data_IF_911054716559
#
_entry.id   IF_911054716559
#
_cell.length_a   1.000
_cell.length_b   1.000
_cell.length_c   1.000
_cell.angle_alpha   90.00
_cell.angle_beta   90.00
_cell.angle_gamma   90.00
#
_symmetry.space_group_name_H-M   'P 1'
#
loop_
_entity.id
_entity.type
_entity.pdbx_description
1 polymer ?
#
# COMPACT_ATOMS: atom_id res chain seq x y z
N UNK A 1 -14.68 19.25 31.74
CA UNK A 1 -14.83 19.30 29.79
C UNK A 1 -13.46 18.94 29.43
N UNK A 2 -12.53 19.09 29.63
CA UNK A 2 -11.12 18.95 29.36
C UNK A 2 -10.39 17.64 29.23
N UNK A 3 -11.34 16.90 29.86
CA UNK A 3 -10.74 15.51 30.56
C UNK A 3 -11.32 14.61 29.31
N UNK A 4 -12.90 15.16 29.03
CA UNK A 4 -13.11 13.97 28.04
C UNK A 4 -13.15 14.33 26.66
N UNK A 5 -12.15 15.50 26.00
CA UNK A 5 -11.58 16.02 24.58
C UNK A 5 -10.28 15.33 24.54
N UNK A 6 -9.28 15.46 25.59
CA UNK A 6 -7.98 14.54 25.57
C UNK A 6 -8.42 13.21 25.85
N UNK A 7 -9.00 12.60 26.47
CA UNK A 7 -9.09 11.30 26.28
C UNK A 7 -9.59 10.68 24.86
N UNK A 8 -10.84 11.11 24.02
CA UNK A 8 -11.11 11.18 22.85
C UNK A 8 -9.89 11.37 21.84
N UNK A 9 -8.89 12.17 22.24
CA UNK A 9 -7.69 12.56 21.05
C UNK A 9 -7.06 10.95 21.53
N UNK A 10 -6.84 10.67 22.55
CA UNK A 10 -6.10 9.59 22.55
C UNK A 10 -6.33 8.28 21.76
N UNK A 11 -7.82 8.14 22.01
CA UNK A 11 -8.37 7.00 21.57
C UNK A 11 -8.51 7.04 20.06
N UNK A 12 -8.37 8.60 19.09
CA UNK A 12 -8.45 8.87 17.80
C UNK A 12 -6.68 8.34 17.22
N UNK A 13 -5.88 8.74 18.45
CA UNK A 13 -4.42 8.84 18.25
C UNK A 13 -4.10 6.81 17.87
N UNK A 14 -4.97 5.92 19.10
CA UNK A 14 -4.47 4.74 19.35
C UNK A 14 -5.00 4.20 17.23
N UNK A 15 -6.51 4.64 17.08
CA UNK A 15 -6.80 4.14 15.67
C UNK A 15 -6.05 4.39 14.68
N UNK A 16 -5.54 5.67 14.72
CA UNK A 16 -4.46 6.12 13.77
C UNK A 16 -3.27 5.52 13.58
N UNK A 17 -2.98 4.79 14.88
CA UNK A 17 -1.38 3.82 14.60
C UNK A 17 -1.56 2.83 14.12
N UNK A 18 -3.19 2.30 14.54
CA UNK A 18 -3.42 0.89 14.51
C UNK A 18 -3.61 0.72 13.00
N UNK A 19 -4.39 1.58 12.35
CA UNK A 19 -4.30 1.62 10.80
C UNK A 19 -3.18 1.97 9.71
N UNK A 20 -2.43 2.92 10.54
CA UNK A 20 -1.25 2.75 9.99
C UNK A 20 -0.46 1.33 9.68
N UNK A 21 -0.23 1.14 10.82
CA UNK A 21 0.50 -0.24 11.05
C UNK A 21 -0.34 -1.16 10.24
N UNK A 22 -1.40 -1.83 9.99
CA UNK A 22 -2.22 -2.30 9.31
C UNK A 22 -1.75 -2.34 7.73
N UNK A 23 -2.02 -0.63 7.60
CA UNK A 23 -1.65 0.17 6.17
C UNK A 23 0.19 -0.68 5.74
N UNK A 24 1.07 -0.28 6.34
CA UNK A 24 2.04 -0.36 6.33
C UNK A 24 2.36 -2.45 6.09
N UNK A 25 1.46 -3.07 6.69
CA UNK A 25 1.12 -4.37 6.68
C UNK A 25 1.30 -4.79 5.23
N UNK A 26 -0.33 -4.29 4.81
CA UNK A 26 -0.83 -4.22 3.13
C UNK A 26 0.37 -3.84 2.10
N UNK A 27 0.82 -2.82 2.48
CA UNK A 27 1.70 -2.45 1.52
C UNK A 27 2.95 -2.74 1.21
N UNK A 28 3.23 -3.87 2.28
CA UNK A 28 4.69 -4.94 2.04
C UNK A 28 4.04 -6.40 1.67
N UNK A 29 2.90 -6.25 1.83
CA UNK A 29 1.80 -7.78 1.33
C UNK A 29 2.00 -7.48 -0.18
N UNK A 30 1.02 -6.46 -0.95
CA UNK A 30 1.05 -5.80 -2.36
C UNK A 30 2.44 -5.74 -2.82
N UNK A 31 3.55 -5.08 -2.19
CA UNK A 31 5.12 -4.63 -2.82
C UNK A 31 5.96 -6.86 -3.19
N UNK A 32 5.27 -7.38 -2.27
CA UNK A 32 5.76 -8.92 -2.49
C UNK A 32 5.05 -9.12 -3.84
N UNK A 33 3.74 -9.20 -3.72
CA UNK A 33 2.80 -9.44 -5.27
C UNK A 33 3.42 -8.99 -6.53
N UNK A 34 3.62 -8.07 -5.72
CA UNK A 34 4.46 -6.59 -7.39
C UNK A 34 5.73 -7.53 -7.66
N UNK A 35 6.40 -7.87 -6.59
CA UNK A 35 7.98 -8.14 -7.25
C UNK A 35 7.68 -10.24 -8.47
N UNK A 36 6.68 -10.89 -7.61
CA UNK A 36 6.20 -11.68 -8.13
C UNK A 36 5.47 -11.80 -9.63
N UNK A 37 4.97 -10.18 -9.84
CA UNK A 37 4.09 -10.27 -11.10
C UNK A 37 5.04 -9.88 -12.17
N UNK A 38 5.83 -9.10 -11.70
CA UNK A 38 6.94 -8.69 -12.54
C UNK A 38 7.88 -9.56 -12.90
N UNK A 39 8.57 -10.83 -11.96
CA UNK A 39 8.88 -11.98 -12.54
C UNK A 39 8.34 -12.86 -13.35
N UNK A 40 7.08 -13.01 -13.21
CA UNK A 40 6.38 -13.78 -14.16
C UNK A 40 6.24 -12.88 -14.96
N UNK A 41 5.82 -11.58 -15.55
CA UNK A 41 5.77 -10.37 -16.32
C UNK A 41 7.10 -11.35 -17.36
N UNK A 42 8.19 -10.83 -16.69
CA UNK A 42 9.80 -11.20 -17.30
C UNK A 42 9.87 -12.91 -17.99
N UNK A 43 9.50 -13.66 -16.86
CA UNK A 43 9.63 -14.96 -17.38
C UNK A 43 8.77 -15.37 -18.53
N UNK A 44 7.07 -14.44 -18.72
CA UNK A 44 6.77 -15.51 -20.05
C UNK A 44 7.47 -14.81 -21.27
N UNK A 45 7.98 -13.04 -21.09
CA UNK A 45 8.72 -12.74 -22.58
C UNK A 45 9.57 -13.56 -22.68
N UNK A 46 10.01 -13.83 -21.92
CA UNK A 46 11.54 -14.95 -22.65
C UNK A 46 11.65 -16.41 -22.93
N UNK A 47 10.14 -16.76 -22.42
CA UNK A 47 9.61 -17.71 -23.48
C UNK A 47 8.52 -17.63 -24.63
N UNK A 48 8.26 -16.59 -24.28
CA UNK A 48 7.45 -16.01 -25.66
C UNK A 48 9.19 -16.28 -26.79
N UNK A 49 9.98 -15.69 -26.73
CA UNK A 49 11.13 -15.15 -27.55
C UNK A 49 11.79 -16.67 -27.64
N UNK A 50 11.94 -17.50 -26.62
CA UNK A 50 12.43 -19.05 -27.09
C UNK A 50 11.35 -20.45 -27.84
N UNK A 51 10.24 -19.81 -28.10
CA UNK A 51 8.74 -20.42 -28.71
C UNK A 51 9.54 -21.06 -29.77
N UNK A 52 9.33 -22.12 -30.09
CA UNK A 52 9.95 -22.73 -31.04
C UNK A 52 8.77 -22.71 -32.34
N UNK A 53 7.72 -22.60 -32.44
CA UNK A 53 6.44 -22.35 -33.15
C UNK A 53 5.71 -21.10 -32.97
N UNK A 54 4.58 -20.56 -33.85
CA UNK A 54 3.99 -19.43 -33.65
C UNK A 54 2.94 -19.90 -32.97
N UNK A 55 2.15 -20.75 -32.75
CA UNK A 55 1.35 -20.91 -31.76
C UNK A 55 1.90 -20.92 -29.79
N UNK A 56 3.03 -21.21 -29.80
CA UNK A 56 3.78 -21.10 -28.71
C UNK A 56 3.74 -19.59 -28.48
N UNK A 57 4.28 -18.84 -29.24
CA UNK A 57 4.53 -17.25 -29.53
C UNK A 57 2.99 -16.84 -29.15
N UNK A 58 2.62 -17.18 -29.91
CA UNK A 58 0.96 -16.10 -29.41
C UNK A 58 0.73 -16.70 -28.28
N UNK A 59 0.65 -17.77 -27.69
CA UNK A 59 0.57 -18.19 -26.20
C UNK A 59 1.00 -17.74 -25.08
N UNK A 60 2.32 -17.00 -24.93
CA UNK A 60 3.42 -16.58 -24.48
C UNK A 60 3.30 -15.10 -24.38
N UNK A 61 2.68 -14.89 -25.28
CA UNK A 61 2.39 -13.30 -25.84
C UNK A 61 1.08 -13.06 -24.75
N UNK A 62 -0.06 -13.31 -25.39
CA UNK A 62 -1.47 -13.55 -24.25
C UNK A 62 -1.06 -13.80 -22.83
N UNK A 63 -0.17 -14.39 -22.51
CA UNK A 63 0.11 -14.64 -20.91
C UNK A 63 0.99 -12.92 -20.44
N UNK A 64 1.55 -13.00 -21.05
CA UNK A 64 2.52 -11.71 -20.91
C UNK A 64 1.84 -10.55 -20.96
N UNK A 65 1.03 -10.01 -21.70
CA UNK A 65 -0.12 -8.95 -21.92
C UNK A 65 -0.58 -9.08 -20.91
N UNK A 66 -1.33 -10.54 -20.07
CA UNK A 66 -2.05 -10.91 -19.02
C UNK A 66 -1.59 -10.01 -17.44
N UNK A 67 -0.31 -10.80 -17.57
CA UNK A 67 1.03 -10.70 -16.76
C UNK A 67 1.19 -8.82 -15.99
N UNK A 68 1.49 -8.55 -17.59
CA UNK A 68 1.61 -6.55 -17.66
C UNK A 68 0.27 -6.24 -16.51
N UNK A 69 -0.89 -6.47 -17.09
CA UNK A 69 -2.07 -5.95 -16.76
C UNK A 69 -2.23 -6.27 -15.00
N UNK A 70 -1.78 -6.71 -14.89
CA UNK A 70 -1.95 -7.40 -13.30
C UNK A 70 -0.29 -6.85 -12.53
N UNK A 71 0.50 -6.27 -12.81
CA UNK A 71 1.71 -5.38 -12.63
C UNK A 71 0.58 -4.29 -12.84
N UNK A 72 0.38 -3.14 -13.63
CA UNK A 72 -0.34 -2.15 -13.55
C UNK A 72 -1.50 -1.91 -12.56
N UNK A 73 -2.50 -3.16 -12.23
CA UNK A 73 -3.42 -2.40 -11.44
C UNK A 73 -2.34 -3.26 -9.78
N UNK A 74 -1.97 -3.66 -10.15
CA UNK A 74 -1.12 -3.84 -8.34
C UNK A 74 -0.60 -2.44 -8.39
N UNK A 75 0.54 -2.25 -9.10
CA UNK A 75 1.18 -0.74 -8.56
C UNK A 75 0.15 0.37 -8.71
N UNK A 76 -1.06 0.34 -8.77
CA UNK A 76 -1.47 1.25 -9.04
C UNK A 76 -2.74 1.06 -7.35
N UNK A 77 -3.09 -0.19 -6.57
CA UNK A 77 -3.37 -0.41 -5.69
C UNK A 77 -2.44 0.04 -4.66
N UNK A 78 -0.75 -0.11 -4.66
CA UNK A 78 0.07 0.39 -4.03
C UNK A 78 0.23 1.99 -3.86
N UNK A 79 -0.03 2.45 -4.59
CA UNK A 79 0.30 3.88 -4.89
C UNK A 79 -1.21 3.89 -3.96
N UNK A 80 -2.35 3.81 -4.06
CA UNK A 80 -3.27 3.97 -3.35
C UNK A 80 -3.18 4.21 -1.97
N UNK A 81 -2.75 2.81 -1.62
CA UNK A 81 -2.22 2.42 -0.01
C UNK A 81 -0.74 3.15 0.37
N UNK A 82 0.11 4.24 -0.80
CA UNK A 82 0.76 5.33 0.06
C UNK A 82 0.27 6.62 -0.21
N UNK A 83 -0.85 6.80 -0.69
CA UNK A 83 -1.54 7.99 -0.71
C UNK A 83 -2.49 8.04 1.17
N UNK A 84 -3.27 6.83 1.43
CA UNK A 84 -4.17 6.35 2.70
C UNK A 84 -2.67 6.44 3.39
N UNK A 85 -1.51 6.21 3.65
CA UNK A 85 -0.46 5.73 4.80
C UNK A 85 0.08 7.62 4.77
N UNK A 86 -0.16 8.06 3.62
CA UNK A 86 0.38 9.67 3.94
C UNK A 86 -0.89 10.85 4.63
N UNK A 87 -1.91 10.43 4.29
CA UNK A 87 -3.35 10.97 5.42
C UNK A 87 -3.19 10.82 6.38
N UNK A 88 -3.29 9.28 6.61
CA UNK A 88 -3.20 8.62 8.35
C UNK A 88 -2.10 9.38 9.23
N UNK A 89 -0.64 9.27 8.55
CA UNK A 89 0.40 10.43 8.87
C UNK A 89 0.29 11.63 9.09
N UNK A 90 -0.70 12.24 8.37
CA UNK A 90 -1.07 13.93 8.57
C UNK A 90 -1.70 14.14 9.85
N UNK A 91 -2.69 13.35 9.68
CA UNK A 91 -3.88 13.38 10.92
C UNK A 91 -3.40 12.78 12.30
N UNK A 92 -2.42 11.63 11.99
CA UNK A 92 -1.88 11.35 13.71
C UNK A 92 -1.00 12.38 14.00
N UNK A 93 -0.04 13.39 12.89
CA UNK A 93 0.78 14.43 13.41
C UNK A 93 -0.40 15.65 14.20
N UNK A 94 -1.32 16.03 13.81
CA UNK A 94 -2.70 17.12 13.85
C UNK A 94 -2.83 17.00 15.56
N UNK A 95 -3.50 15.34 15.62
CA UNK A 95 -4.05 14.55 17.11
C UNK A 95 -2.69 14.50 18.02
N UNK A 96 -1.69 14.25 17.40
CA UNK A 96 -0.41 14.30 18.26
C UNK A 96 -0.54 15.95 19.19
N UNK A 97 -0.30 16.80 18.05
CA UNK A 97 0.14 18.18 18.17
C UNK A 97 -1.23 18.97 19.00
N UNK A 98 -2.17 18.52 19.00
CA UNK A 98 -3.29 18.76 20.02
C UNK A 98 -3.32 18.61 21.42
N UNK A 99 -3.27 17.17 21.33
CA UNK A 99 -2.76 16.63 22.33
C UNK A 99 -1.85 16.71 23.26
N UNK A 100 -0.39 17.70 23.26
CA UNK A 100 0.85 18.07 23.56
C UNK A 100 0.01 19.61 24.13
N UNK A 101 -0.67 20.19 23.09
CA UNK A 101 -1.20 21.72 23.58
C UNK A 101 -2.02 21.24 24.83
N UNK A 102 -2.67 20.31 24.79
CA UNK A 102 -3.51 20.51 25.60
C UNK A 102 -3.26 20.11 27.27
N UNK A 103 -1.93 18.90 27.10
CA UNK A 103 -1.29 18.56 27.96
C UNK A 103 -0.37 19.88 28.60
N UNK A 104 0.54 20.82 27.92
CA UNK A 104 1.06 22.00 28.60
C UNK A 104 -0.04 22.93 28.57
N UNK A 105 -1.20 22.78 28.73
CA UNK A 105 -2.10 23.55 29.43
C UNK A 105 -2.67 23.82 30.20
N UNK A 106 -2.35 22.29 30.97
CA UNK A 106 -2.69 21.78 32.46
C UNK A 106 -1.84 21.77 33.47
N UNK A 107 -2.05 22.94 34.71
CA UNK A 107 -1.50 23.49 35.85
C UNK A 107 -0.91 22.52 36.70
#
# INVERSE_FOLDING_TARGET
MPETSLEVLREVRQDLRQRLMEAHRRLREEEKTLGRLKYEWALARRLRDRAGNEEERELWRVQSDVYMGLVMQQEQAIAELKETIAVHRAMLAEVEADIATIEEQRP
#
